data_IF_924288852282
#
_entry.id   IF_924288852282
#
_cell.length_a   1.000
_cell.length_b   1.000
_cell.length_c   1.000
_cell.angle_alpha   90.00
_cell.angle_beta   90.00
_cell.angle_gamma   90.00
#
_symmetry.space_group_name_H-M   'P 1'
#
loop_
_entity.id
_entity.type
_entity.pdbx_description
1 polymer ?
#
# COMPACT_ATOMS: atom_id res chain seq x y z
N UNK A 1 -67.94 14.19 29.49
CA UNK A 1 -66.79 14.42 30.55
C UNK A 1 -65.64 14.98 30.03
N UNK A 2 -65.44 15.93 30.60
CA UNK A 2 -64.57 16.92 30.14
C UNK A 2 -62.84 16.87 31.24
N UNK A 3 -62.08 17.43 30.33
CA UNK A 3 -61.16 17.32 30.99
C UNK A 3 -60.10 16.34 31.78
N UNK A 4 -58.72 16.19 30.53
CA UNK A 4 -57.10 16.47 31.48
C UNK A 4 -56.18 15.65 30.68
N UNK A 5 -55.66 15.87 29.45
CA UNK A 5 -54.47 15.66 28.99
C UNK A 5 -53.64 17.50 29.10
N UNK A 6 -53.00 17.67 29.93
CA UNK A 6 -51.57 18.72 30.20
C UNK A 6 -50.77 18.35 31.47
N UNK A 7 -49.79 17.25 31.28
CA UNK A 7 -48.57 17.09 31.93
C UNK A 7 -47.80 16.72 31.44
N UNK A 8 -47.00 16.66 30.75
CA UNK A 8 -45.53 15.81 30.39
C UNK A 8 -44.51 16.77 29.31
N UNK A 9 -44.84 17.82 29.09
CA UNK A 9 -43.89 18.75 28.31
C UNK A 9 -43.13 19.82 28.60
N UNK A 10 -42.48 19.59 30.23
CA UNK A 10 -41.97 20.20 31.06
C UNK A 10 -40.31 20.23 31.86
N UNK A 11 -39.75 19.36 30.54
CA UNK A 11 -38.28 18.92 31.16
C UNK A 11 -37.49 19.07 30.11
N UNK A 12 -37.13 20.05 29.49
CA UNK A 12 -36.41 20.48 28.04
C UNK A 12 -36.13 21.69 27.85
N UNK A 13 -36.16 23.03 29.01
CA UNK A 13 -36.18 24.12 28.39
C UNK A 13 -35.37 24.87 29.97
N UNK A 14 -34.65 24.34 30.38
CA UNK A 14 -33.65 24.75 31.50
C UNK A 14 -32.26 25.46 30.54
N UNK A 15 -31.83 24.57 29.58
CA UNK A 15 -30.31 24.62 29.39
C UNK A 15 -29.48 26.12 28.44
N UNK A 16 -30.39 26.86 28.74
CA UNK A 16 -29.96 28.28 27.51
C UNK A 16 -29.38 28.88 28.69
N UNK A 17 -28.68 30.02 28.81
CA UNK A 17 -28.52 31.35 29.47
C UNK A 17 -27.45 31.15 30.52
N UNK A 18 -26.10 30.30 30.27
CA UNK A 18 -24.96 30.72 31.33
C UNK A 18 -23.78 29.40 30.38
N UNK A 19 -23.82 30.91 29.27
CA UNK A 19 -22.89 31.15 28.24
C UNK A 19 -22.45 32.41 27.97
N UNK A 20 -22.07 33.07 29.05
CA UNK A 20 -21.79 34.82 28.60
C UNK A 20 -21.03 35.30 29.48
N UNK A 21 -19.48 34.65 29.88
CA UNK A 21 -18.11 34.67 29.64
C UNK A 21 -17.51 33.81 29.62
N UNK A 22 -16.31 34.40 29.24
CA UNK A 22 -14.68 33.54 28.87
C UNK A 22 -14.57 33.91 26.79
N UNK A 23 -13.96 34.03 26.41
CA UNK A 23 -12.26 34.74 27.02
C UNK A 23 -11.96 35.49 25.49
N UNK A 24 -11.50 36.93 25.55
CA UNK A 24 -10.72 37.18 24.09
C UNK A 24 -10.46 36.08 23.20
N UNK A 25 -10.54 36.93 22.16
CA UNK A 25 -10.20 36.57 20.71
C UNK A 25 -8.48 36.40 20.96
N UNK A 26 -7.82 35.13 21.06
CA UNK A 26 -6.33 35.25 20.96
C UNK A 26 -5.93 36.20 20.04
N UNK A 27 -4.91 36.88 20.38
CA UNK A 27 -4.40 37.91 19.39
C UNK A 27 -3.67 36.55 18.28
N UNK A 28 -3.93 36.89 17.29
CA UNK A 28 -3.30 36.32 16.22
C UNK A 28 -1.71 36.54 16.17
N UNK A 29 -1.17 35.40 16.79
CA UNK A 29 0.22 35.14 17.00
C UNK A 29 0.67 35.26 15.39
N UNK A 30 1.09 36.25 15.44
CA UNK A 30 1.75 36.71 13.70
C UNK A 30 2.73 35.27 13.58
N UNK A 31 2.56 34.23 13.31
CA UNK A 31 3.65 33.57 12.93
C UNK A 31 4.95 34.00 12.02
N UNK A 32 5.50 34.13 12.83
CA UNK A 32 7.32 34.78 11.72
C UNK A 32 7.74 33.65 10.28
N UNK A 33 7.33 34.07 9.28
CA UNK A 33 7.86 33.23 8.03
C UNK A 33 9.35 32.46 8.63
N UNK A 34 10.01 32.64 9.49
CA UNK A 34 10.87 32.38 9.77
C UNK A 34 11.14 31.17 10.94
N UNK A 35 9.64 31.10 11.60
CA UNK A 35 9.08 29.90 12.74
C UNK A 35 8.34 28.85 11.49
N UNK A 36 8.03 29.18 10.36
CA UNK A 36 7.19 27.96 9.58
C UNK A 36 8.45 27.67 9.02
N UNK A 37 9.61 28.26 8.38
CA UNK A 37 10.77 27.77 7.65
C UNK A 37 11.37 26.41 9.01
N UNK A 38 11.12 27.21 10.07
CA UNK A 38 11.95 25.80 11.04
C UNK A 38 11.11 24.78 11.71
N UNK A 39 9.92 24.91 11.58
CA UNK A 39 8.54 24.12 11.42
C UNK A 39 9.11 22.81 10.03
N UNK A 40 8.74 23.68 9.22
CA UNK A 40 9.46 22.38 7.59
C UNK A 40 10.36 22.03 7.95
N UNK A 41 11.54 22.76 7.87
CA UNK A 41 12.54 21.90 8.25
C UNK A 41 13.17 20.91 9.40
N UNK A 42 12.15 20.85 10.55
CA UNK A 42 12.11 20.08 12.08
C UNK A 42 11.26 19.30 11.42
N UNK A 43 10.26 18.93 10.78
CA UNK A 43 8.86 17.89 10.31
C UNK A 43 9.96 17.23 8.88
N UNK A 44 10.77 17.89 8.47
CA UNK A 44 11.64 16.94 7.47
C UNK A 44 12.70 16.47 8.12
N UNK A 45 13.35 16.94 9.01
CA UNK A 45 14.36 16.29 9.64
C UNK A 45 13.70 14.63 10.56
N UNK A 46 12.68 15.12 11.16
CA UNK A 46 11.96 13.85 11.91
C UNK A 46 11.87 12.67 11.02
N UNK A 47 11.01 13.68 9.65
CA UNK A 47 10.81 12.17 8.75
C UNK A 47 11.81 11.29 7.54
N UNK A 48 13.32 11.83 7.90
CA UNK A 48 14.46 11.59 7.49
C UNK A 48 15.04 10.38 8.66
N UNK A 49 14.95 10.74 9.95
CA UNK A 49 14.89 9.93 11.03
C UNK A 49 14.01 8.27 11.28
N UNK A 50 12.93 8.85 10.45
CA UNK A 50 11.83 7.56 10.42
C UNK A 50 12.59 6.95 9.19
N UNK A 51 13.49 6.82 8.58
CA UNK A 51 13.06 6.09 6.83
C UNK A 51 14.03 4.98 7.68
N UNK A 52 13.81 3.45 7.34
CA UNK A 52 14.19 2.69 7.91
C UNK A 52 15.83 2.62 6.98
N UNK A 53 16.80 1.87 8.13
CA UNK A 53 18.42 1.82 7.83
C UNK A 53 18.37 1.18 6.20
N UNK A 54 19.21 1.93 5.68
CA UNK A 54 19.71 1.65 4.23
C UNK A 54 20.35 0.10 4.51
N UNK A 55 19.75 -0.82 3.89
CA UNK A 55 20.42 -2.14 3.87
C UNK A 55 21.79 -1.73 3.49
N UNK A 56 22.93 -2.67 4.60
CA UNK A 56 24.08 -2.64 3.62
C UNK A 56 24.42 -3.44 2.45
N UNK A 57 23.90 -4.10 2.23
CA UNK A 57 23.90 -5.53 1.39
C UNK A 57 24.41 -4.23 -0.24
N UNK A 58 25.44 -3.17 -0.28
CA UNK A 58 26.01 -2.95 -1.69
C UNK A 58 25.39 -2.55 -3.05
N UNK A 59 24.01 -3.02 -2.96
CA UNK A 59 23.77 -2.71 -4.38
C UNK A 59 22.14 -1.58 -3.99
N UNK A 60 22.82 -0.47 -4.39
CA UNK A 60 22.02 0.80 -3.90
C UNK A 60 20.53 0.86 -5.25
N UNK A 61 20.35 -0.20 -5.81
CA UNK A 61 19.49 0.05 -6.44
C UNK A 61 17.55 -0.78 -5.94
N UNK A 62 18.51 -1.79 -4.91
CA UNK A 62 17.49 -3.11 -4.16
C UNK A 62 16.95 -2.87 -2.73
N UNK A 63 16.52 -1.79 -2.72
CA UNK A 63 15.88 -2.15 -1.11
C UNK A 63 14.83 -3.54 -1.42
N UNK A 64 15.58 -4.55 -0.45
CA UNK A 64 14.85 -6.11 -0.35
C UNK A 64 14.62 -5.83 0.85
N UNK A 65 13.17 -5.12 1.22
CA UNK A 65 12.70 -5.39 2.56
C UNK A 65 12.50 -6.58 2.92
N UNK A 66 13.64 -6.87 4.41
CA UNK A 66 13.81 -8.14 4.64
C UNK A 66 12.06 -8.69 5.16
N UNK A 67 12.13 -10.03 4.93
CA UNK A 67 10.72 -10.38 4.99
C UNK A 67 9.26 -10.53 4.22
N UNK A 68 9.90 -10.43 2.67
CA UNK A 68 9.40 -10.16 1.25
C UNK A 68 8.36 -11.70 1.73
N UNK A 69 7.02 -11.53 1.84
CA UNK A 69 6.24 -12.46 1.77
C UNK A 69 5.74 -12.97 0.30
N UNK A 70 5.84 -12.28 -0.30
CA UNK A 70 5.16 -12.51 -1.79
C UNK A 70 6.15 -13.12 -2.75
N UNK A 71 4.94 -14.10 -3.89
CA UNK A 71 6.09 -14.72 -4.26
C UNK A 71 5.08 -14.80 -5.79
N UNK A 72 6.33 -15.22 -6.54
CA UNK A 72 5.90 -15.30 -8.11
C UNK A 72 5.64 -16.60 -8.31
N UNK A 73 3.65 -16.44 -8.79
CA UNK A 73 3.28 -17.96 -8.89
C UNK A 73 2.86 -18.27 -10.23
N UNK A 74 2.87 -19.27 -10.73
CA UNK A 74 1.99 -20.07 -11.94
C UNK A 74 0.69 -20.76 -11.21
N UNK A 75 -0.17 -20.40 -12.06
CA UNK A 75 -1.65 -21.12 -11.62
C UNK A 75 -2.51 -21.38 -13.28
N UNK A 76 -2.54 -22.92 -12.98
CA UNK A 76 -3.82 -23.02 -14.45
C UNK A 76 -5.27 -22.17 -13.74
N UNK A 77 -5.23 -21.60 -15.27
CA UNK A 77 -6.39 -21.22 -15.27
C UNK A 77 -6.82 -21.12 -16.83
N UNK A 78 -7.66 -21.93 -17.76
CA UNK A 78 -8.40 -22.13 -18.87
C UNK A 78 -8.83 -20.98 -19.44
N UNK A 79 -9.66 -20.43 -18.55
CA UNK A 79 -10.89 -19.46 -19.37
C UNK A 79 -10.63 -18.06 -18.73
N UNK A 80 -11.33 -17.22 -19.14
CA UNK A 80 -11.74 -15.90 -18.12
C UNK A 80 -12.31 -15.66 -17.12
N UNK A 81 -13.30 -16.53 -16.70
CA UNK A 81 -13.75 -16.34 -15.45
C UNK A 81 -12.95 -17.10 -14.41
N UNK A 82 -12.24 -18.19 -14.91
CA UNK A 82 -11.34 -18.84 -14.27
C UNK A 82 -10.21 -17.04 -13.89
N UNK A 83 -9.42 -17.10 -14.48
CA UNK A 83 -8.68 -15.68 -14.36
C UNK A 83 -9.13 -14.56 -13.57
N UNK A 84 -10.66 -14.37 -13.55
CA UNK A 84 -10.89 -13.52 -13.21
C UNK A 84 -11.47 -13.86 -11.58
N UNK A 85 -11.64 -14.96 -11.18
CA UNK A 85 -11.49 -15.15 -9.66
C UNK A 85 -10.36 -15.37 -9.27
N UNK A 86 -9.21 -15.77 -10.02
CA UNK A 86 -7.82 -15.91 -9.35
C UNK A 86 -7.43 -13.86 -8.92
N UNK A 87 -7.74 -13.32 -10.17
CA UNK A 87 -7.58 -11.68 -9.41
C UNK A 87 -8.51 -11.23 -8.14
N UNK A 88 -9.70 -11.69 -8.13
CA UNK A 88 -10.49 -11.85 -7.08
C UNK A 88 -9.68 -11.62 -5.58
N UNK A 89 -8.59 -12.78 -5.59
CA UNK A 89 -8.17 -13.32 -4.31
C UNK A 89 -6.74 -12.50 -3.94
N UNK A 90 -7.14 -11.13 -4.44
CA UNK A 90 -5.89 -10.28 -4.45
C UNK A 90 -4.13 -10.68 -5.44
N UNK A 91 -4.46 -11.69 -6.10
CA UNK A 91 -3.24 -12.43 -6.99
C UNK A 91 -3.37 -11.30 -8.13
N UNK A 92 -2.02 -11.01 -8.89
CA UNK A 92 -2.01 -9.75 -9.95
C UNK A 92 -1.17 -10.49 -10.93
N UNK A 93 -1.94 -10.66 -11.77
CA UNK A 93 -1.89 -11.22 -13.33
C UNK A 93 -0.23 -10.45 -13.54
N UNK A 94 0.70 -11.19 -14.27
CA UNK A 94 1.82 -10.37 -15.04
C UNK A 94 1.27 -11.11 -16.90
N UNK A 95 1.16 -12.44 -16.37
CA UNK A 95 1.55 -13.39 -17.97
C UNK A 95 -0.02 -14.13 -17.57
N UNK A 96 -0.43 -14.54 -19.20
CA UNK A 96 -1.46 -15.25 -19.38
C UNK A 96 -0.74 -15.93 -20.45
N UNK A 97 -1.10 -17.50 -20.64
CA UNK A 97 -0.53 -18.53 -21.53
C UNK A 97 -1.69 -19.41 -21.81
N UNK A 98 -1.71 -20.03 -22.54
CA UNK A 98 -3.14 -20.61 -22.89
C UNK A 98 -4.14 -21.49 -21.55
N UNK A 99 -3.01 -22.01 -21.13
CA UNK A 99 -4.17 -22.64 -19.75
C UNK A 99 -3.69 -22.62 -18.07
N UNK A 100 -2.16 -21.33 -18.20
CA UNK A 100 -1.71 -20.80 -17.07
C UNK A 100 -1.67 -18.78 -17.13
N UNK A 101 -1.70 -19.10 -15.74
CA UNK A 101 -1.14 -17.04 -15.39
C UNK A 101 -0.19 -17.83 -14.56
N UNK A 102 0.56 -16.52 -15.07
CA UNK A 102 1.52 -15.68 -14.58
C UNK A 102 1.23 -14.63 -13.65
N UNK A 103 1.98 -14.60 -11.92
CA UNK A 103 1.57 -13.17 -11.67
C UNK A 103 2.25 -13.26 -10.07
N UNK A 104 2.02 -12.02 -9.60
CA UNK A 104 2.33 -12.09 -8.27
C UNK A 104 1.65 -12.55 -7.23
N UNK A 105 1.48 -12.69 -6.04
CA UNK A 105 0.97 -13.25 -5.16
C UNK A 105 1.49 -12.97 -3.33
N UNK A 106 0.94 -12.58 -2.73
CA UNK A 106 0.93 -12.60 -1.34
C UNK A 106 1.18 -14.12 -0.21
N UNK A 107 1.65 -14.25 0.59
CA UNK A 107 1.98 -15.56 0.82
C UNK A 107 -0.13 -16.26 1.09
N UNK A 108 -0.97 -15.19 1.77
CA UNK A 108 -2.36 -15.13 2.21
C UNK A 108 -2.86 -15.72 0.99
N UNK A 109 -2.12 -15.18 -0.55
CA UNK A 109 -3.23 -15.25 -1.98
C UNK A 109 -2.79 -16.59 -1.80
N UNK A 110 -1.42 -17.37 -1.61
CA UNK A 110 -1.10 -19.06 -1.83
C UNK A 110 -2.14 -19.87 -1.07
N UNK A 111 -2.63 -19.11 0.13
CA UNK A 111 -3.41 -20.04 0.89
C UNK A 111 -5.12 -20.42 0.43
N UNK A 112 -5.20 -18.91 0.23
CA UNK A 112 -6.42 -18.97 -0.46
C UNK A 112 -6.91 -19.90 -1.65
N UNK A 113 -5.81 -19.70 -3.04
CA UNK A 113 -5.53 -20.48 -4.42
C UNK A 113 -5.93 -21.71 -3.93
N UNK A 114 -4.71 -22.77 -3.07
CA UNK A 114 -4.87 -23.88 -2.39
C UNK A 114 -6.39 -23.99 -1.60
N UNK A 115 -6.56 -23.35 -0.77
CA UNK A 115 -7.77 -23.73 -0.30
C UNK A 115 -9.24 -23.94 -1.09
N UNK A 116 -9.49 -22.96 -2.58
CA UNK A 116 -10.43 -23.10 -3.79
C UNK A 116 -9.85 -23.85 -4.68
N UNK A 117 -9.09 -24.51 -4.55
CA UNK A 117 -8.95 -25.85 -5.36
C UNK A 117 -7.97 -25.51 -6.45
N UNK A 118 -7.40 -24.42 -6.50
CA UNK A 118 -6.31 -23.92 -7.83
C UNK A 118 -5.47 -24.58 -7.84
N UNK A 119 -4.62 -25.42 -8.89
CA UNK A 119 -3.39 -25.91 -9.07
C UNK A 119 -2.47 -25.03 -9.42
N UNK A 120 -1.46 -25.04 -8.41
CA UNK A 120 -0.13 -24.25 -8.45
C UNK A 120 0.80 -25.08 -9.29
N UNK A 121 1.55 -24.09 -10.24
CA UNK A 121 2.72 -24.95 -11.10
C UNK A 121 4.19 -24.80 -10.89
N UNK A 122 4.26 -23.64 -10.36
CA UNK A 122 5.20 -23.25 -10.01
C UNK A 122 5.09 -22.09 -8.42
N UNK A 123 6.04 -21.77 -8.27
CA UNK A 123 5.96 -20.57 -6.43
C UNK A 123 7.24 -20.47 -6.24
N UNK A 124 7.99 -19.34 -6.66
CA UNK A 124 9.09 -18.83 -6.68
C UNK A 124 8.69 -17.49 -5.87
N UNK A 125 10.08 -17.11 -4.54
CA UNK A 125 10.20 -16.37 -4.11
C UNK A 125 10.47 -15.37 -4.46
N UNK A 126 9.92 -13.94 -4.75
CA UNK A 126 9.92 -13.09 -5.45
C UNK A 126 11.34 -12.09 -5.33
N UNK A 127 12.04 -12.56 -4.24
CA UNK A 127 13.17 -11.72 -4.17
C UNK A 127 14.10 -13.27 -5.04
N UNK A 128 13.78 -14.15 -6.01
CA UNK A 128 14.88 -15.10 -6.60
C UNK A 128 14.09 -14.80 -7.96
N UNK A 129 12.92 -14.30 -7.91
CA UNK A 129 12.27 -14.04 -9.23
C UNK A 129 13.11 -12.83 -10.25
N UNK A 130 14.35 -13.50 -11.36
CA UNK A 130 14.67 -13.00 -11.55
C UNK A 130 13.77 -12.85 -13.84
N UNK A 131 13.70 -11.91 -14.05
CA UNK A 131 13.08 -11.79 -15.44
C UNK A 131 13.92 -10.97 -16.58
N UNK A 132 14.35 -11.66 -17.25
CA UNK A 132 15.50 -11.25 -18.34
C UNK A 132 14.66 -10.33 -19.97
N UNK A 133 15.19 -9.87 -19.86
CA UNK A 133 14.24 -9.49 -21.94
C UNK A 133 14.85 -10.70 -22.54
N UNK A 134 13.88 -10.37 -23.89
CA UNK A 134 14.19 -10.93 -24.70
C UNK A 134 15.51 -10.65 -25.48
N UNK A 135 16.18 -11.77 -26.06
CA UNK A 135 17.39 -11.35 -26.71
C UNK A 135 16.95 -10.48 -27.69
N UNK A 136 16.56 -10.11 -28.50
CA UNK A 136 16.48 -8.92 -29.09
C UNK A 136 16.13 -7.24 -28.60
N UNK A 137 15.50 -7.17 -26.84
CA UNK A 137 15.22 -6.16 -26.41
C UNK A 137 16.14 -6.15 -25.60
N UNK A 138 16.83 -7.34 -25.00
CA UNK A 138 18.35 -7.07 -24.46
C UNK A 138 19.35 -6.35 -24.56
N UNK A 139 19.66 -6.17 -25.90
CA UNK A 139 20.69 -5.47 -25.99
C UNK A 139 20.56 -3.40 -26.03
N UNK A 140 19.24 -3.31 -25.33
CA UNK A 140 18.51 -1.47 -25.07
C UNK A 140 18.48 -1.85 -23.75
N UNK A 141 18.46 -2.86 -22.91
CA UNK A 141 18.15 -2.83 -21.46
C UNK A 141 19.09 -3.72 -20.60
N UNK A 142 19.83 -4.21 -21.42
CA UNK A 142 20.89 -4.98 -20.19
C UNK A 142 22.55 -4.00 -20.40
N UNK A 143 22.09 -2.65 -20.10
CA UNK A 143 23.39 -1.63 -20.44
C UNK A 143 24.60 -2.34 -19.75
N UNK A 144 23.90 -3.19 -18.70
CA UNK A 144 25.66 -3.46 -17.65
C UNK A 144 26.65 -4.55 -18.41
N UNK A 145 25.49 -5.91 -19.49
CA UNK A 145 26.41 -6.09 -20.29
C UNK A 145 26.89 -5.84 -21.79
N UNK A 146 26.44 -4.87 -21.82
CA UNK A 146 27.06 -3.69 -23.02
C UNK A 146 28.41 -3.48 -23.02
N UNK A 147 28.62 -3.12 -21.78
CA UNK A 147 29.65 -1.99 -21.33
C UNK A 147 30.99 -3.25 -21.17
N UNK A 148 30.44 -4.33 -20.41
CA UNK A 148 31.98 -5.25 -20.43
C UNK A 148 32.60 -5.90 -21.43
N UNK A 149 31.46 -5.88 -22.90
CA UNK A 149 32.18 -6.53 -24.29
C UNK A 149 33.24 -5.31 -24.81
N UNK A 150 33.12 -3.89 -24.54
CA UNK A 150 33.44 -2.87 -25.12
C UNK A 150 35.35 -2.58 -23.91
N UNK A 151 35.29 -3.94 -22.97
CA UNK A 151 36.96 -3.64 -22.22
C UNK A 151 37.89 -4.92 -22.92
#
# INVERSE_FOLDING_TARGET
>A
MKKTIVLLFLLVFSGYFAFSQITSVPDEEKISFDQLLKAVAQEQANEMRSLPPVSEDGNPGIIRPAGDKRYYLTVKAADKKERTKILETGFDIIEISADEVGGIGHINTVNILKQKGYVITSQIPLSEYVKDFPPADSAYHNYAETIELLQ
#
